data_IF_930857012581
#
_entry.id   IF_930857012581
#
_cell.length_a   1.000
_cell.length_b   1.000
_cell.length_c   1.000
_cell.angle_alpha   90.00
_cell.angle_beta   90.00
_cell.angle_gamma   90.00
#
_symmetry.space_group_name_H-M   'P 1'
#
loop_
_entity.id
_entity.type
_entity.pdbx_description
1 polymer ?
#
# COMPACT_ATOMS: atom_id res chain seq x y z
N UNK A 1 23.39 -9.91 -64.93
CA UNK A 1 23.23 -9.84 -63.57
C UNK A 1 22.44 -9.74 -62.71
N UNK A 2 22.09 -10.89 -62.40
CA UNK A 2 22.57 -10.90 -60.71
C UNK A 2 22.83 -9.42 -60.37
N UNK A 3 22.54 -9.02 -58.58
CA UNK A 3 22.99 -9.48 -57.32
C UNK A 3 21.69 -8.78 -56.44
N UNK A 4 21.32 -9.32 -55.66
CA UNK A 4 20.89 -9.42 -54.45
C UNK A 4 20.10 -7.73 -53.78
N UNK A 5 18.67 -8.03 -52.81
CA UNK A 5 18.59 -8.94 -52.28
C UNK A 5 18.95 -8.25 -50.79
N UNK A 6 17.38 -7.58 -50.46
CA UNK A 6 17.03 -6.84 -48.69
C UNK A 6 15.43 -7.51 -48.82
N UNK A 7 15.50 -8.63 -48.22
CA UNK A 7 14.34 -8.84 -47.78
C UNK A 7 14.43 -8.48 -46.88
N UNK A 8 13.99 -7.30 -46.31
CA UNK A 8 13.91 -6.70 -44.97
C UNK A 8 12.74 -7.57 -44.32
N UNK A 9 13.02 -8.50 -43.72
CA UNK A 9 11.76 -9.15 -42.46
C UNK A 9 11.41 -8.25 -41.47
N UNK A 10 10.12 -7.95 -42.12
CA UNK A 10 9.77 -7.51 -40.58
C UNK A 10 9.14 -8.11 -39.89
N UNK A 11 10.28 -7.90 -39.00
CA UNK A 11 10.41 -8.99 -37.31
C UNK A 11 8.89 -7.87 -36.86
N UNK A 12 7.56 -8.26 -37.20
CA UNK A 12 6.39 -8.07 -35.86
C UNK A 12 7.49 -8.68 -34.78
N UNK A 13 7.57 -7.73 -34.15
CA UNK A 13 7.73 -7.71 -32.65
C UNK A 13 5.96 -8.09 -32.45
N UNK A 14 5.59 -9.07 -31.98
CA UNK A 14 4.52 -9.95 -31.56
C UNK A 14 5.03 -9.65 -30.22
N UNK A 15 4.19 -8.39 -29.47
CA UNK A 15 4.53 -8.26 -28.59
C UNK A 15 2.97 -9.02 -28.01
N UNK A 16 4.01 -9.86 -27.23
CA UNK A 16 3.04 -11.07 -26.49
C UNK A 16 2.29 -10.45 -25.69
N UNK A 17 0.82 -10.00 -25.84
CA UNK A 17 0.14 -9.22 -25.02
C UNK A 17 -0.30 -9.55 -23.14
N UNK A 18 0.88 -10.08 -22.84
CA UNK A 18 0.96 -10.06 -21.36
C UNK A 18 -0.64 -9.86 -21.26
N UNK A 19 -1.23 -10.91 -20.68
CA UNK A 19 -2.68 -10.38 -19.79
C UNK A 19 -2.75 -9.70 -18.62
N UNK A 20 -1.55 -9.10 -18.78
CA UNK A 20 -1.86 -8.15 -17.83
C UNK A 20 -2.87 -6.91 -18.08
N UNK A 21 -4.03 -8.02 -17.09
CA UNK A 21 -5.05 -7.34 -16.74
C UNK A 21 -5.09 -5.85 -16.35
N UNK A 22 -5.95 -5.06 -17.28
CA UNK A 22 -5.59 -3.60 -16.96
C UNK A 22 -5.52 -3.02 -15.47
N UNK A 23 -4.88 -1.85 -15.72
CA UNK A 23 -4.53 -0.86 -14.24
C UNK A 23 -5.07 -1.08 -13.28
N UNK A 24 -6.25 -1.74 -12.87
CA UNK A 24 -6.96 -1.95 -11.81
C UNK A 24 -6.22 -3.90 -11.29
N UNK A 25 -5.52 -4.40 -12.27
CA UNK A 25 -5.22 -5.64 -11.40
C UNK A 25 -4.08 -5.47 -10.42
N UNK A 26 -3.21 -4.24 -10.79
CA UNK A 26 -2.22 -3.25 -9.66
C UNK A 26 -2.96 -3.46 -8.30
N UNK A 27 -4.54 -3.38 -7.72
CA UNK A 27 -5.54 -3.60 -6.65
C UNK A 27 -5.01 -5.20 -5.85
N UNK A 28 -5.03 -5.72 -7.19
CA UNK A 28 -5.09 -7.10 -6.72
C UNK A 28 -3.66 -8.22 -5.92
N UNK A 29 -2.54 -7.27 -6.49
CA UNK A 29 -1.46 -7.46 -5.66
C UNK A 29 -0.95 -7.37 -4.14
N UNK A 30 -0.46 -8.47 -3.71
CA UNK A 30 0.11 -7.89 -2.22
C UNK A 30 0.84 -7.09 -2.14
N UNK A 31 0.50 -5.97 -0.84
CA UNK A 31 0.90 -4.82 -0.65
C UNK A 31 3.02 -4.91 -0.95
N UNK A 32 3.32 -6.44 -0.59
CA UNK A 32 5.21 -6.74 -0.45
C UNK A 32 5.31 -6.56 -1.51
N UNK A 33 4.73 -6.70 -2.64
CA UNK A 33 5.23 -7.30 -4.04
C UNK A 33 4.64 -6.42 -4.93
N UNK A 34 4.69 -4.66 -4.89
CA UNK A 34 3.92 -3.72 -5.41
C UNK A 34 5.46 -3.28 -5.96
N UNK A 35 5.24 -2.34 -7.50
CA UNK A 35 6.14 -1.71 -7.93
C UNK A 35 6.08 -0.70 -7.80
N UNK A 36 6.42 0.58 -8.20
CA UNK A 36 6.16 1.74 -8.21
C UNK A 36 5.43 1.85 -8.82
N UNK A 37 5.39 1.27 -10.53
CA UNK A 37 4.23 1.04 -11.78
C UNK A 37 3.04 0.74 -11.07
N UNK A 38 3.14 -0.37 -10.59
CA UNK A 38 1.50 -0.58 -9.48
C UNK A 38 0.88 0.44 -9.08
N UNK A 39 1.84 1.38 -8.08
CA UNK A 39 1.19 2.25 -7.48
C UNK A 39 0.88 2.99 -8.38
N UNK A 40 1.67 3.66 -9.23
CA UNK A 40 0.86 4.21 -10.43
C UNK A 40 -0.45 3.52 -11.03
N UNK A 41 -0.49 2.71 -11.46
CA UNK A 41 -2.21 2.03 -12.28
C UNK A 41 -2.95 2.37 -11.21
N UNK A 42 -2.52 2.01 -9.45
CA UNK A 42 -3.78 2.08 -8.74
C UNK A 42 -4.01 3.64 -8.67
N UNK A 43 -2.80 4.86 -8.91
CA UNK A 43 -3.34 5.71 -8.58
C UNK A 43 -4.15 6.30 -9.86
N UNK A 44 -4.21 5.70 -11.33
CA UNK A 44 -4.71 6.00 -12.07
C UNK A 44 -6.30 5.30 -12.21
N UNK A 45 -6.62 4.57 -11.41
CA UNK A 45 -7.55 3.55 -11.41
C UNK A 45 -8.26 5.16 -10.45
N UNK A 46 -8.05 4.73 -9.22
CA UNK A 46 -8.28 6.24 -8.04
C UNK A 46 -8.81 7.62 -8.81
N UNK A 47 -7.71 7.94 -9.41
CA UNK A 47 -8.15 9.33 -10.17
C UNK A 47 -9.48 9.51 -11.27
N UNK A 48 -9.35 8.46 -11.98
CA UNK A 48 -10.13 8.35 -12.99
C UNK A 48 -11.87 8.37 -12.37
N UNK A 49 -11.83 7.05 -11.33
CA UNK A 49 -13.33 7.25 -10.54
C UNK A 49 -13.64 8.74 -9.89
N UNK A 50 -12.37 9.07 -9.44
CA UNK A 50 -12.85 10.42 -8.63
C UNK A 50 -13.24 11.64 -9.71
N UNK A 51 -12.67 11.89 -10.85
CA UNK A 51 -13.35 12.73 -11.63
C UNK A 51 -14.29 12.85 -12.03
N UNK A 52 -14.68 10.89 -12.25
CA UNK A 52 -16.30 10.53 -12.71
C UNK A 52 -17.14 10.81 -11.48
N UNK A 53 -16.57 11.11 -10.75
CA UNK A 53 -17.44 11.40 -9.23
C UNK A 53 -17.76 12.85 -9.58
N UNK A 54 -16.78 13.85 -9.65
CA UNK A 54 -16.73 15.28 -10.07
C UNK A 54 -17.52 15.65 -11.10
N UNK A 55 -17.91 14.70 -12.43
CA UNK A 55 -18.41 15.34 -13.32
C UNK A 55 -20.24 15.49 -13.47
N UNK A 56 -20.65 15.46 -12.35
CA UNK A 56 -22.26 15.16 -12.33
C UNK A 56 -22.79 13.75 -11.58
N UNK A 57 -24.13 14.21 -11.51
CA UNK A 57 -24.85 13.52 -10.53
C UNK A 57 -24.86 12.35 -10.85
N UNK A 58 -23.85 11.23 -10.05
CA UNK A 58 -24.13 9.79 -9.51
C UNK A 58 -24.41 8.86 -10.64
N UNK A 59 -22.98 8.44 -11.23
CA UNK A 59 -22.55 7.17 -11.55
C UNK A 59 -22.61 6.40 -10.13
N UNK A 60 -23.51 5.40 -9.45
CA UNK A 60 -23.36 4.88 -8.68
C UNK A 60 -22.17 3.45 -8.66
N UNK A 61 -22.07 3.28 -9.63
CA UNK A 61 -20.97 2.37 -10.07
C UNK A 61 -19.34 3.22 -9.51
N UNK A 62 -19.52 4.44 -10.04
CA UNK A 62 -17.91 4.80 -9.99
C UNK A 62 -18.21 5.30 -8.40
N UNK A 63 -18.51 5.43 -7.40
CA UNK A 63 -18.29 5.50 -6.01
C UNK A 63 -18.34 4.64 -5.77
N UNK A 64 -18.51 3.00 -6.08
CA UNK A 64 -18.68 1.90 -5.65
C UNK A 64 -17.61 1.52 -5.94
N UNK A 65 -16.83 1.55 -6.92
CA UNK A 65 -15.72 1.38 -7.19
C UNK A 65 -14.11 1.88 -6.71
N UNK A 66 -14.25 3.42 -6.43
CA UNK A 66 -14.03 3.97 -5.87
C UNK A 66 -13.29 3.70 -4.11
N UNK A 67 -14.93 3.14 -4.03
CA UNK A 67 -14.73 2.83 -2.74
C UNK A 67 -14.08 1.69 -2.33
N UNK A 68 -14.51 0.28 -3.44
CA UNK A 68 -13.75 -0.67 -3.23
C UNK A 68 -11.82 -0.55 -3.16
N UNK A 69 -11.66 0.62 -4.32
CA UNK A 69 -10.19 0.58 -4.35
C UNK A 69 -9.71 1.67 -3.35
N UNK A 70 -10.19 2.26 -3.00
CA UNK A 70 -9.76 2.92 -1.38
C UNK A 70 -9.72 2.01 -0.14
N UNK A 71 -11.23 1.36 -0.14
CA UNK A 71 -10.81 0.22 0.63
C UNK A 71 -9.49 -1.06 0.71
N UNK A 72 -9.52 -1.10 -0.34
CA UNK A 72 -8.17 -2.17 -0.70
C UNK A 72 -6.58 -1.34 -0.74
N UNK A 73 -6.63 0.22 -0.89
CA UNK A 73 -5.60 0.80 -0.55
C UNK A 73 -5.10 0.92 1.21
N UNK A 74 -6.42 0.69 1.75
CA UNK A 74 -6.06 0.82 3.04
C UNK A 74 -5.65 -0.08 3.73
N UNK A 75 -6.62 -1.19 3.32
CA UNK A 75 -5.90 -2.51 3.70
C UNK A 75 -4.41 -2.90 3.58
N UNK A 76 -3.87 -2.44 2.27
CA UNK A 76 -2.15 -2.33 1.93
C UNK A 76 -1.66 -1.86 2.62
N UNK A 77 -2.18 0.01 3.14
CA UNK A 77 -1.18 0.66 3.86
C UNK A 77 -1.38 -0.37 5.44
N UNK A 78 -2.67 -0.71 5.94
CA UNK A 78 -2.02 -1.57 7.21
C UNK A 78 -1.44 -2.60 7.24
N UNK A 79 -1.09 -3.61 5.97
CA UNK A 79 -0.64 -4.56 6.03
C UNK A 79 1.36 -4.07 6.13
N UNK A 80 1.50 -3.08 5.74
CA UNK A 80 2.75 -2.25 5.72
C UNK A 80 3.30 -1.89 7.04
N UNK A 81 2.31 -1.70 7.72
CA UNK A 81 2.54 -0.62 8.91
C UNK A 81 2.54 -1.86 9.89
N UNK A 82 1.62 -2.92 9.54
CA UNK A 82 1.42 -3.75 10.82
C UNK A 82 3.05 -4.65 10.92
N UNK A 83 3.38 -5.05 9.81
CA UNK A 83 4.26 -5.74 10.05
C UNK A 83 5.84 -4.92 10.04
N UNK A 84 5.80 -3.68 9.31
CA UNK A 84 6.67 -2.88 9.62
C UNK A 84 7.29 -2.79 10.98
N UNK A 85 6.15 -2.54 11.72
CA UNK A 85 5.99 -2.23 13.22
C UNK A 85 6.80 -3.91 14.05
N UNK A 86 6.12 -5.07 13.72
CA UNK A 86 7.15 -6.47 14.58
C UNK A 86 7.97 -6.61 13.77
N UNK A 87 8.61 -5.98 12.74
CA UNK A 87 10.44 -6.43 12.33
C UNK A 87 10.78 -4.81 13.39
N UNK A 88 10.47 -4.23 13.51
CA UNK A 88 11.13 -2.93 14.25
C UNK A 88 11.65 -3.72 15.76
N UNK A 89 10.29 -3.84 16.46
CA UNK A 89 10.29 -4.13 17.42
C UNK A 89 11.08 -5.54 17.76
N UNK A 90 10.90 -6.62 16.99
CA UNK A 90 12.17 -7.68 16.45
C UNK A 90 13.69 -7.06 16.72
N UNK A 91 14.02 -6.86 15.55
CA UNK A 91 15.27 -5.80 15.50
C UNK A 91 15.97 -5.00 17.22
N UNK A 92 14.72 -4.25 17.70
CA UNK A 92 14.97 -3.91 18.80
C UNK A 92 15.02 -4.29 19.81
N UNK A 93 14.34 -5.57 19.89
CA UNK A 93 14.71 -6.76 21.29
C UNK A 93 16.34 -7.55 20.96
N UNK A 94 16.32 -7.61 19.47
CA UNK A 94 17.69 -8.40 19.12
C UNK A 94 19.00 -7.31 19.86
N UNK A 95 18.72 -6.09 19.12
CA UNK A 95 19.66 -4.61 19.42
C UNK A 95 20.04 -4.57 21.20
N UNK A 96 18.77 -4.67 21.60
CA UNK A 96 19.03 -4.51 23.15
C UNK A 96 19.66 -5.77 23.82
N UNK A 97 19.40 -6.73 23.55
CA UNK A 97 19.93 -7.74 23.83
C UNK A 97 21.49 -8.16 23.40
N UNK A 98 21.53 -7.88 22.55
CA UNK A 98 22.89 -8.11 22.24
C UNK A 98 24.09 -6.38 22.50
N UNK A 99 23.17 -5.56 23.04
CA UNK A 99 23.59 -4.64 23.80
C UNK A 99 23.92 -5.01 25.14
N UNK A 100 22.83 -5.61 25.75
CA UNK A 100 23.17 -6.28 27.05
C UNK A 100 23.98 -6.95 27.25
N UNK A 101 24.34 -8.34 26.34
CA UNK A 101 25.45 -8.95 25.85
C UNK A 101 27.23 -8.56 25.99
N UNK A 102 27.37 -7.27 25.19
CA UNK A 102 28.21 -6.12 25.23
C UNK A 102 28.35 -5.28 26.34
N UNK A 103 27.87 -5.40 26.97
CA UNK A 103 27.50 -4.28 28.54
C UNK A 103 28.13 -5.23 29.74
N UNK A 104 27.36 -6.88 30.04
CA UNK A 104 27.81 -7.51 30.33
C UNK A 104 29.55 -8.09 30.26
N UNK A 105 29.87 -8.11 28.82
CA UNK A 105 31.13 -8.23 28.38
C UNK A 105 31.97 -7.11 28.98
N UNK A 106 31.95 -5.83 28.70
CA UNK A 106 32.47 -5.18 28.78
C UNK A 106 32.20 -4.84 30.82
N UNK A 107 30.84 -4.96 31.09
CA UNK A 107 31.22 -4.63 32.80
C UNK A 107 31.28 -6.08 33.73
N UNK A 108 31.76 -6.67 32.83
CA UNK A 108 32.33 -7.97 33.96
C UNK A 108 34.01 -7.63 33.91
N UNK A 109 34.40 -6.38 33.15
CA UNK A 109 35.77 -5.68 33.48
C UNK A 109 35.41 -4.67 34.21
N UNK A 110 34.09 -4.03 34.67
CA UNK A 110 33.41 -2.71 34.91
C UNK A 110 31.68 -2.82 35.89
N UNK A 111 31.77 -2.99 36.62
CA UNK A 111 30.57 -3.51 37.43
C UNK A 111 29.73 -1.99 37.94
N UNK A 112 28.37 -1.52 37.56
CA UNK A 112 27.50 -0.98 38.02
C UNK A 112 26.27 0.02 37.49
N UNK A 113 25.42 -0.55 37.29
CA UNK A 113 23.95 0.35 37.56
C UNK A 113 22.88 0.82 36.37
N UNK A 114 21.86 0.00 36.60
CA UNK A 114 20.40 0.53 35.71
C UNK A 114 20.03 1.20 34.79
N UNK A 115 18.42 1.25 34.21
CA UNK A 115 17.57 0.24 34.75
C UNK A 115 16.44 0.43 33.32
N UNK A 116 15.39 0.04 33.75
CA UNK A 116 14.21 -0.38 32.65
C UNK A 116 13.64 0.92 31.89
N UNK A 117 13.38 0.91 30.04
CA UNK A 117 12.63 1.29 29.68
C UNK A 117 11.52 0.82 29.14
N UNK A 118 10.11 1.83 28.91
CA UNK A 118 9.50 1.60 28.50
C UNK A 118 9.08 2.78 27.52
N UNK A 119 8.37 2.11 26.07
CA UNK A 119 8.01 2.48 25.20
C UNK A 119 6.43 2.24 24.49
N UNK A 120 5.85 3.42 24.47
CA UNK A 120 4.07 3.47 24.52
C UNK A 120 4.25 4.03 22.70
N UNK A 121 3.48 2.87 22.12
CA UNK A 121 3.20 2.76 20.70
C UNK A 121 2.18 3.26 20.90
N UNK A 122 1.34 5.16 20.55
CA UNK A 122 -0.17 5.68 20.49
C UNK A 122 -0.22 6.09 18.91
N UNK A 123 -1.26 5.69 18.52
CA UNK A 123 -1.47 6.92 17.19
C UNK A 123 -2.54 5.71 16.10
N UNK A 124 -2.19 4.59 16.01
CA UNK A 124 -3.31 3.64 14.82
C UNK A 124 -4.32 3.39 15.20
N UNK A 125 -4.78 3.24 16.68
CA UNK A 125 -5.76 2.83 16.78
C UNK A 125 -7.12 3.75 16.55
N UNK A 126 -6.60 5.24 16.21
CA UNK A 126 -7.58 6.36 16.16
C UNK A 126 -7.95 6.12 14.13
N UNK A 127 -6.81 6.00 13.25
CA UNK A 127 -7.27 6.10 11.89
C UNK A 127 -8.16 4.30 12.08
N UNK A 128 -7.94 3.27 12.12
CA UNK A 128 -8.67 1.82 11.89
C UNK A 128 -10.11 2.36 12.89
N UNK A 129 -10.56 3.07 14.02
CA UNK A 129 -11.63 3.40 13.96
C UNK A 129 -12.62 4.41 13.24
N UNK A 130 -11.73 5.05 12.47
CA UNK A 130 -12.96 6.15 11.32
C UNK A 130 -12.64 5.31 10.59
N UNK A 131 -11.83 4.48 10.03
CA UNK A 131 -12.28 3.69 9.05
C UNK A 131 -13.50 2.34 9.29
N UNK A 132 -13.52 1.75 10.26
CA UNK A 132 -14.69 1.19 10.85
C UNK A 132 -15.84 1.91 10.73
N UNK A 133 -15.62 3.35 11.15
CA UNK A 133 -17.06 4.02 11.22
C UNK A 133 -17.16 4.12 9.63
N UNK A 134 -16.80 4.61 8.65
CA UNK A 134 -16.88 4.77 7.00
C UNK A 134 -17.41 3.61 6.76
N UNK A 135 -17.20 2.12 7.32
CA UNK A 135 -17.72 0.61 7.04
C UNK A 135 -19.09 1.25 7.28
N UNK A 136 -19.52 1.05 8.43
CA UNK A 136 -20.70 1.24 8.80
C UNK A 136 -21.98 2.28 8.52
N UNK A 137 -21.61 3.55 8.36
CA UNK A 137 -22.30 4.38 7.68
C UNK A 137 -22.48 4.09 5.80
N UNK A 138 -23.79 3.61 5.06
CA UNK A 138 -23.80 3.95 4.02
C UNK A 138 -24.13 4.92 3.77
N UNK A 139 -23.80 5.89 4.27
CA UNK A 139 -24.69 7.81 4.89
C UNK A 139 -23.86 8.64 3.66
N UNK A 140 -23.39 8.52 2.76
CA UNK A 140 -22.69 9.01 1.67
C UNK A 140 -24.28 9.91 0.89
N UNK A 141 -25.52 9.26 0.63
CA UNK A 141 -26.55 8.96 -0.11
C UNK A 141 -27.08 10.51 0.60
N UNK A 142 -27.07 11.04 2.05
CA UNK A 142 -27.87 11.40 2.54
C UNK A 142 -27.55 12.72 2.93
N UNK A 143 -26.25 12.85 2.08
CA UNK A 143 -25.66 14.59 2.28
C UNK A 143 -25.58 15.31 0.93
N UNK A 144 -25.70 14.41 -0.13
CA UNK A 144 -26.29 14.93 -1.34
C UNK A 144 -27.47 15.24 -1.54
N UNK A 145 -28.33 15.10 -0.87
CA UNK A 145 -29.76 15.24 -1.16
C UNK A 145 -30.35 16.97 -0.45
N UNK A 146 -29.35 17.04 0.72
CA UNK A 146 -29.94 18.75 1.57
C UNK A 146 -29.19 19.42 1.22
N UNK A 147 -28.51 19.98 -0.26
CA UNK A 147 -27.82 21.58 -0.30
C UNK A 147 -28.74 21.87 -1.70
N UNK A 148 -29.85 21.76 -1.97
CA UNK A 148 -30.65 22.22 -2.24
C UNK A 148 -31.55 23.85 -1.41
#
# INVERSE_FOLDING_TARGET
>A
MQRCGEDEEEEEEEEEEEEDGGPESALLKSPFQLTAEDVYDISSVVGRDLLQLSAGPEVPAAAARLQFSMVRVLEMLEALVSEGSVAEEQLRMERDGLRAELDALRGRGAAGSAPQVRGAARGFRAALRFWAALRCEGGWERRARNSD
#
